data_IF_875034586132
#
_entry.id   IF_875034586132
#
_cell.length_a   1.000
_cell.length_b   1.000
_cell.length_c   1.000
_cell.angle_alpha   90.00
_cell.angle_beta   90.00
_cell.angle_gamma   90.00
#
_symmetry.space_group_name_H-M   'P 1'
#
loop_
_entity.id
_entity.type
_entity.pdbx_description
1 polymer ?
#
# COMPACT_ATOMS: atom_id res chain seq x y z
N UNK A 1 40.68 -8.30 12.85
CA UNK A 1 39.53 -9.14 13.82
C UNK A 1 38.91 -10.21 12.95
N UNK A 2 38.49 -11.17 13.99
CA UNK A 2 37.73 -12.08 13.75
C UNK A 2 36.24 -11.82 13.76
N UNK A 3 35.21 -12.26 13.21
CA UNK A 3 33.67 -11.94 12.78
C UNK A 3 33.06 -13.33 13.31
N UNK A 4 32.29 -13.37 14.25
CA UNK A 4 31.80 -14.47 14.79
C UNK A 4 30.16 -14.61 14.63
N UNK A 5 29.69 -15.87 13.54
CA UNK A 5 27.97 -16.05 13.45
C UNK A 5 27.37 -16.19 14.29
N UNK A 6 26.49 -15.36 14.41
CA UNK A 6 25.38 -15.57 15.67
C UNK A 6 24.58 -16.93 15.50
N UNK A 7 24.51 -18.00 14.42
CA UNK A 7 23.82 -18.72 14.24
C UNK A 7 24.75 -20.15 14.74
N UNK A 8 25.69 -20.34 14.15
CA UNK A 8 26.73 -21.35 13.87
C UNK A 8 27.64 -21.28 15.66
N UNK A 9 28.09 -19.85 15.96
CA UNK A 9 29.13 -19.35 17.31
C UNK A 9 30.36 -19.46 16.14
N UNK A 10 30.79 -19.90 15.01
CA UNK A 10 32.48 -20.66 14.84
C UNK A 10 32.76 -18.95 14.19
N UNK A 11 33.91 -18.38 14.44
CA UNK A 11 34.57 -17.61 13.96
C UNK A 11 35.09 -17.12 12.25
N UNK A 12 35.10 -16.29 11.67
CA UNK A 12 35.59 -16.38 10.36
C UNK A 12 35.77 -14.75 10.04
N UNK A 13 36.25 -14.89 8.60
CA UNK A 13 36.99 -13.64 8.07
C UNK A 13 36.11 -13.06 7.73
N UNK A 14 36.26 -11.11 7.30
CA UNK A 14 35.60 -10.29 6.80
C UNK A 14 34.52 -10.59 5.75
N UNK A 15 35.16 -11.66 4.47
CA UNK A 15 34.65 -12.21 3.61
C UNK A 15 33.25 -13.43 3.58
N UNK A 16 33.92 -13.70 4.70
CA UNK A 16 32.96 -15.29 5.34
C UNK A 16 32.05 -15.24 6.60
N UNK A 17 31.69 -13.47 6.83
CA UNK A 17 31.18 -13.48 8.23
C UNK A 17 29.47 -14.02 7.85
N UNK A 18 28.99 -13.94 6.97
CA UNK A 18 27.65 -14.46 6.46
C UNK A 18 27.46 -15.66 6.48
N UNK A 19 26.04 -16.07 6.84
CA UNK A 19 25.65 -17.48 6.79
C UNK A 19 26.12 -18.06 5.49
N UNK A 20 25.28 -17.51 4.89
CA UNK A 20 25.32 -17.85 3.14
C UNK A 20 26.92 -17.81 2.59
N UNK A 21 27.89 -16.92 3.00
CA UNK A 21 29.24 -16.91 2.60
C UNK A 21 29.94 -18.04 3.31
N UNK A 22 29.74 -18.88 4.36
CA UNK A 22 30.57 -20.04 4.88
C UNK A 22 29.99 -21.34 4.86
N UNK A 23 28.41 -21.54 4.27
CA UNK A 23 27.93 -22.79 4.17
C UNK A 23 27.40 -23.39 5.71
N UNK A 24 26.50 -22.24 6.43
CA UNK A 24 26.51 -22.27 7.50
C UNK A 24 25.79 -23.57 7.93
N UNK A 25 25.95 -24.72 8.93
CA UNK A 25 25.16 -25.63 9.39
C UNK A 25 23.97 -25.03 9.65
N UNK A 26 23.41 -24.55 10.57
CA UNK A 26 22.18 -24.20 10.45
C UNK A 26 21.19 -23.20 9.29
N UNK A 27 21.53 -23.40 8.05
CA UNK A 27 20.80 -22.33 7.10
C UNK A 27 19.68 -22.60 7.13
N UNK A 28 18.92 -24.10 7.25
CA UNK A 28 17.57 -24.52 7.37
C UNK A 28 16.97 -23.62 8.43
N UNK A 29 17.10 -23.90 9.25
CA UNK A 29 16.60 -22.58 10.73
C UNK A 29 16.20 -21.22 10.46
N UNK A 30 17.39 -20.71 9.84
CA UNK A 30 17.31 -19.33 9.33
C UNK A 30 16.46 -19.40 8.36
N UNK A 31 16.10 -20.24 7.03
CA UNK A 31 15.51 -20.18 5.94
C UNK A 31 13.98 -20.67 6.51
N UNK A 32 13.81 -21.68 7.45
CA UNK A 32 12.71 -21.46 8.09
C UNK A 32 11.99 -20.09 8.80
N UNK A 33 12.93 -19.52 9.12
CA UNK A 33 13.11 -18.02 9.93
C UNK A 33 12.60 -17.21 9.32
N UNK A 34 13.44 -17.22 7.97
CA UNK A 34 12.86 -15.88 7.29
C UNK A 34 11.65 -16.12 6.41
N UNK A 35 11.44 -17.44 6.35
CA UNK A 35 10.21 -18.26 5.56
C UNK A 35 9.09 -17.78 6.76
N UNK A 36 8.97 -18.07 8.30
CA UNK A 36 8.24 -17.63 9.09
C UNK A 36 7.62 -16.07 9.27
N UNK A 37 8.78 -15.39 9.43
CA UNK A 37 9.28 -13.76 9.07
C UNK A 37 8.06 -13.04 7.52
N UNK A 38 8.51 -13.96 6.61
CA UNK A 38 7.66 -14.00 4.95
C UNK A 38 6.50 -13.86 5.64
N UNK A 39 5.98 -15.04 5.92
CA UNK A 39 4.57 -15.36 6.41
C UNK A 39 3.84 -14.55 7.51
N UNK A 40 4.41 -14.16 8.43
CA UNK A 40 4.21 -13.02 9.39
C UNK A 40 3.70 -11.64 9.12
N UNK A 41 4.43 -11.29 7.89
CA UNK A 41 4.59 -9.72 7.25
C UNK A 41 3.49 -10.11 6.10
N UNK A 42 2.61 -10.65 5.61
CA UNK A 42 1.31 -10.91 5.18
C UNK A 42 0.24 -10.80 6.10
N UNK A 43 0.94 -10.55 7.60
CA UNK A 43 -0.60 -10.21 8.59
C UNK A 43 0.08 -9.56 9.54
N UNK A 44 1.05 -8.51 9.29
CA UNK A 44 1.01 -7.24 9.37
C UNK A 44 -0.15 -6.56 9.26
N UNK A 45 -1.00 -6.56 9.62
CA UNK A 45 -2.19 -5.85 9.97
C UNK A 45 -1.93 -4.75 11.44
N UNK A 46 -2.43 -3.46 10.99
CA UNK A 46 -1.91 -2.65 11.94
C UNK A 46 -1.35 -2.61 12.86
N UNK A 47 -0.25 -2.71 13.22
CA UNK A 47 0.13 -2.66 14.59
C UNK A 47 -0.18 -1.74 15.70
N UNK A 48 -1.45 -1.40 16.07
CA UNK A 48 -2.33 -0.48 16.94
C UNK A 48 -1.41 -0.06 18.10
N UNK A 49 -0.46 0.91 17.74
CA UNK A 49 0.22 1.94 18.70
C UNK A 49 -0.38 1.99 20.25
N UNK A 50 0.09 1.23 21.53
CA UNK A 50 -0.37 1.45 23.12
C UNK A 50 -0.93 3.11 22.97
N UNK A 51 -1.74 3.34 23.17
CA UNK A 51 -2.33 5.28 23.15
C UNK A 51 -1.23 5.63 24.46
N UNK A 52 -0.71 6.84 24.08
CA UNK A 52 -0.15 7.89 24.75
C UNK A 52 -1.26 8.27 25.16
N UNK A 53 -0.79 8.51 26.78
CA UNK A 53 -1.41 10.09 27.46
C UNK A 53 -1.30 11.41 28.08
N UNK A 54 -1.78 12.14 27.12
CA UNK A 54 -1.25 13.60 27.69
C UNK A 54 -2.80 14.64 28.52
N UNK A 55 -2.60 14.47 29.54
CA UNK A 55 -3.29 15.85 30.07
C UNK A 55 -3.01 17.04 29.28
N UNK A 56 -4.54 17.61 29.38
CA UNK A 56 -4.70 18.97 28.63
C UNK A 56 -5.15 19.75 29.22
N UNK A 57 -4.52 21.19 29.27
CA UNK A 57 -5.19 22.08 30.43
C UNK A 57 -6.20 22.81 30.05
N UNK A 58 -7.79 22.77 30.20
CA UNK A 58 -8.29 23.51 29.60
C UNK A 58 -9.15 23.20 28.19
N UNK A 59 -8.52 21.95 28.17
CA UNK A 59 -9.09 21.45 26.52
C UNK A 59 -8.18 22.06 25.29
N UNK A 60 -7.35 22.48 25.24
CA UNK A 60 -6.44 22.98 24.55
C UNK A 60 -5.69 21.99 24.03
N UNK A 61 -5.85 21.29 22.93
CA UNK A 61 -5.39 20.16 22.08
C UNK A 61 -3.78 20.84 21.36
N UNK A 62 -3.17 21.89 21.35
CA UNK A 62 -2.15 22.06 21.22
C UNK A 62 -0.58 21.25 21.96
N UNK A 63 -0.97 20.25 22.83
CA UNK A 63 0.03 19.05 23.39
C UNK A 63 -0.32 18.13 22.54
N UNK A 64 -0.77 17.73 21.57
CA UNK A 64 -1.44 16.26 20.82
C UNK A 64 -0.61 16.95 19.59
N UNK A 65 0.27 15.86 19.49
CA UNK A 65 0.94 15.83 18.12
C UNK A 65 -0.08 15.95 17.07
N UNK A 66 0.63 16.40 15.72
CA UNK A 66 -0.33 16.79 14.42
C UNK A 66 -0.52 15.67 14.18
N UNK A 67 -1.32 14.47 13.80
CA UNK A 67 -1.73 13.67 12.66
C UNK A 67 -2.15 12.27 13.47
N UNK A 68 -2.24 12.55 15.06
CA UNK A 68 -2.61 11.65 16.16
C UNK A 68 -4.25 11.30 15.80
N UNK A 69 -4.32 9.87 15.95
CA UNK A 69 -5.65 10.02 15.99
C UNK A 69 -6.17 9.73 18.00
N UNK A 70 -7.53 10.42 18.33
CA UNK A 70 -7.53 10.65 19.41
C UNK A 70 -8.20 8.84 19.60
N UNK A 71 -8.03 8.29 20.36
CA UNK A 71 -8.94 6.85 21.09
C UNK A 71 -10.16 7.32 21.97
N UNK A 72 -9.31 8.26 23.22
CA UNK A 72 -10.32 8.06 23.74
C UNK A 72 -9.87 9.43 24.93
N UNK A 73 -11.14 10.02 25.57
CA UNK A 73 -10.70 11.23 26.06
C UNK A 73 -11.50 10.89 27.72
N UNK A 74 -10.94 11.65 28.58
CA UNK A 74 -11.22 11.54 29.91
C UNK A 74 -11.39 12.75 30.86
N UNK A 75 -12.24 13.15 31.49
CA UNK A 75 -12.54 13.98 32.56
C UNK A 75 -11.89 13.66 33.68
N UNK A 76 -10.65 14.39 34.35
CA UNK A 76 -10.28 14.24 35.89
C UNK A 76 -10.93 15.19 36.65
N UNK A 77 -11.94 14.60 37.40
CA UNK A 77 -12.05 15.71 38.52
C UNK A 77 -11.41 16.28 39.74
N UNK A 78 -10.27 15.09 40.10
CA UNK A 78 -9.14 15.41 41.13
C UNK A 78 -8.42 17.12 40.21
N UNK A 79 -8.31 16.65 38.99
CA UNK A 79 -7.09 17.42 38.61
C UNK A 79 -7.54 19.05 37.79
N UNK A 80 -9.11 18.87 37.11
CA UNK A 80 -9.57 19.28 36.39
C UNK A 80 -9.39 19.60 34.84
N UNK A 81 -8.03 18.72 34.80
CA UNK A 81 -7.89 18.59 33.58
C UNK A 81 -8.65 17.28 32.29
N UNK A 82 -8.74 17.44 31.06
CA UNK A 82 -9.13 16.23 30.08
C UNK A 82 -7.70 15.60 29.58
N UNK A 83 -7.84 14.16 29.99
CA UNK A 83 -6.68 13.12 29.48
C UNK A 83 -6.79 12.31 28.38
N UNK A 84 -6.55 12.84 27.28
CA UNK A 84 -6.56 13.04 26.10
C UNK A 84 -5.79 11.14 25.79
N UNK A 85 -6.06 10.53 25.68
CA UNK A 85 -5.21 8.69 24.85
C UNK A 85 -5.47 9.15 23.23
N UNK A 86 -4.44 9.10 22.46
CA UNK A 86 -3.96 9.08 21.14
C UNK A 86 -2.88 8.11 20.57
N UNK A 87 -2.87 7.58 19.52
CA UNK A 87 -1.99 7.12 18.93
C UNK A 87 -1.83 7.51 17.51
N UNK A 88 -0.13 7.14 17.22
CA UNK A 88 0.03 7.88 15.95
C UNK A 88 0.02 6.76 15.17
N UNK A 89 -0.38 6.30 13.99
CA UNK A 89 -0.81 5.22 13.10
C UNK A 89 0.96 4.97 12.31
N UNK A 90 1.11 3.86 12.93
CA UNK A 90 2.64 3.83 12.15
C UNK A 90 2.28 2.80 11.07
N UNK A 91 2.38 3.84 10.14
CA UNK A 91 2.70 3.02 8.40
C UNK A 91 4.03 1.94 8.27
N UNK A 92 3.43 0.68 8.65
CA UNK A 92 4.63 0.22 9.07
C UNK A 92 4.95 -0.20 7.15
N UNK A 93 6.32 0.34 6.83
CA UNK A 93 6.87 0.46 5.54
C UNK A 93 7.28 -1.31 5.29
N UNK A 94 6.48 -1.39 4.26
CA UNK A 94 6.82 -3.10 3.16
C UNK A 94 7.69 -2.59 2.71
N UNK A 95 8.33 -4.16 2.10
CA UNK A 95 9.70 -4.49 1.69
C UNK A 95 10.10 -3.52 0.58
N UNK A 96 11.60 -3.74 0.40
CA UNK A 96 12.48 -2.81 -0.14
C UNK A 96 12.12 -3.33 -1.69
N UNK A 97 11.33 -1.98 -2.49
CA UNK A 97 11.01 -2.09 -3.90
C UNK A 97 12.33 -2.66 -4.99
N UNK A 98 12.07 -4.05 -5.77
CA UNK A 98 13.11 -4.04 -6.67
C UNK A 98 14.01 -3.26 -7.60
N UNK A 99 12.76 -1.97 -7.96
CA UNK A 99 13.46 -0.87 -8.77
C UNK A 99 13.55 0.66 -7.91
N UNK A 100 13.83 0.54 -6.96
CA UNK A 100 14.01 2.03 -6.27
C UNK A 100 11.99 2.88 -5.90
N UNK A 101 11.32 2.39 -6.78
CA UNK A 101 10.28 3.16 -7.43
C UNK A 101 8.74 2.22 -7.17
N UNK A 102 8.97 0.88 -7.72
CA UNK A 102 8.41 0.07 -7.27
C UNK A 102 8.29 -1.46 -6.77
N UNK A 103 7.47 -2.08 -6.42
CA UNK A 103 7.66 -3.76 -5.69
C UNK A 103 7.01 -4.43 -6.84
N UNK A 104 7.45 -6.15 -6.49
CA UNK A 104 6.93 -6.83 -7.56
C UNK A 104 5.86 -7.01 -7.39
N UNK A 105 5.40 -6.85 -6.40
CA UNK A 105 3.77 -7.74 -5.85
C UNK A 105 2.96 -6.23 -6.60
N UNK A 106 3.77 -5.03 -6.54
CA UNK A 106 2.79 -4.11 -7.34
C UNK A 106 2.41 -4.09 -8.58
N UNK A 107 3.61 -3.82 -9.34
CA UNK A 107 3.53 -4.62 -10.92
C UNK A 107 2.55 -5.76 -11.28
N UNK A 108 2.66 -6.86 -10.52
CA UNK A 108 1.40 -7.92 -10.35
C UNK A 108 0.51 -7.07 -10.43
N UNK A 109 0.07 -6.82 -9.30
CA UNK A 109 -1.30 -5.83 -9.14
C UNK A 109 -2.02 -4.85 -10.03
N UNK A 110 -0.88 -3.81 -10.64
CA UNK A 110 -1.37 -3.07 -11.72
C UNK A 110 -1.38 -3.89 -12.94
N UNK A 111 -0.82 -4.58 -13.00
CA UNK A 111 -1.01 -5.94 -14.09
C UNK A 111 -2.40 -6.08 -14.61
N UNK A 112 -2.98 -6.75 -13.31
CA UNK A 112 -4.09 -7.24 -13.10
C UNK A 112 -5.10 -6.47 -12.96
N UNK A 113 -5.49 -5.28 -12.61
CA UNK A 113 -5.52 -3.97 -12.80
C UNK A 113 -6.17 -3.38 -14.40
N UNK A 114 -5.63 -3.58 -14.77
CA UNK A 114 -5.17 -3.13 -16.22
C UNK A 114 -6.01 -3.99 -16.70
N UNK A 115 -6.02 -5.17 -16.96
CA UNK A 115 -6.47 -6.50 -17.40
C UNK A 115 -7.88 -6.38 -16.99
N UNK A 116 -8.78 -6.08 -16.03
CA UNK A 116 -9.82 -6.29 -15.25
C UNK A 116 -10.26 -5.05 -15.93
N UNK A 117 -9.83 -3.68 -15.73
CA UNK A 117 -10.52 -2.38 -16.09
C UNK A 117 -10.72 -2.55 -18.02
N UNK A 118 -9.41 -2.91 -18.45
CA UNK A 118 -9.48 -3.05 -19.80
C UNK A 118 -10.73 -4.15 -20.15
N UNK A 119 -10.90 -5.59 -19.82
CA UNK A 119 -11.72 -6.25 -20.12
C UNK A 119 -13.29 -5.53 -19.41
N UNK A 120 -13.64 -5.28 -18.58
CA UNK A 120 -14.78 -4.94 -18.21
C UNK A 120 -15.48 -3.66 -19.09
N UNK A 121 -14.24 -2.38 -19.22
CA UNK A 121 -15.27 -1.52 -20.56
C UNK A 121 -15.24 -2.00 -21.10
N UNK A 122 -14.56 -3.03 -22.42
CA UNK A 122 -14.30 -4.00 -23.04
C UNK A 122 -16.23 -4.28 -23.32
N UNK A 123 -16.32 -5.25 -22.58
CA UNK A 123 -17.42 -5.94 -21.79
C UNK A 123 -18.86 -5.42 -21.90
N UNK A 124 -18.79 -4.09 -21.31
CA UNK A 124 -19.57 -3.07 -21.12
C UNK A 124 -20.42 -2.34 -22.87
N UNK A 125 -19.20 -2.12 -23.32
CA UNK A 125 -20.19 -1.62 -25.16
C UNK A 125 -19.75 -2.97 -25.87
N UNK A 126 -19.17 -3.83 -25.24
CA UNK A 126 -19.70 -5.09 -26.19
C UNK A 126 -21.47 -5.33 -25.99
N UNK A 127 -21.81 -5.78 -24.89
CA UNK A 127 -23.13 -5.97 -24.15
C UNK A 127 -24.52 -4.69 -25.24
N UNK A 128 -23.67 -3.13 -25.22
CA UNK A 128 -24.45 -2.04 -24.87
C UNK A 128 -24.78 -1.79 -26.83
N UNK A 129 -23.62 -2.40 -27.45
CA UNK A 129 -23.76 -2.29 -28.78
C UNK A 129 -23.99 -3.53 -29.60
N UNK A 130 -24.54 -4.38 -28.85
CA UNK A 130 -24.45 -5.78 -29.94
C UNK A 130 -25.28 -6.53 -31.11
N UNK A 131 -26.18 -5.49 -31.45
CA UNK A 131 -26.98 -5.57 -32.84
C UNK A 131 -26.42 -4.98 -33.48
N UNK A 132 -25.16 -3.44 -33.14
CA UNK A 132 -24.73 -2.69 -34.19
C UNK A 132 -23.39 -3.90 -34.67
N UNK A 133 -23.17 -4.54 -33.82
CA UNK A 133 -21.81 -5.14 -33.71
C UNK A 133 -21.78 -6.37 -34.92
N UNK A 134 -23.09 -6.90 -34.54
CA UNK A 134 -23.38 -7.78 -36.10
C UNK A 134 -23.69 -7.21 -37.35
N UNK A 135 -24.28 -5.70 -37.42
CA UNK A 135 -24.42 -5.45 -38.91
C UNK A 135 -22.85 -4.80 -39.05
N UNK A 136 -22.17 -4.40 -38.15
CA UNK A 136 -20.72 -3.46 -38.47
C UNK A 136 -20.11 -3.74 -37.51
N UNK A 137 -19.16 -5.10 -38.19
CA UNK A 137 -18.01 -5.90 -37.28
C UNK A 137 -16.81 -5.01 -37.37
N UNK A 138 -16.75 -4.13 -37.98
CA UNK A 138 -15.33 -3.26 -37.79
C UNK A 138 -15.31 -2.18 -36.57
N UNK A 139 -16.69 -2.32 -35.90
CA UNK A 139 -16.89 -1.54 -34.76
C UNK A 139 -16.03 -1.75 -33.38
N UNK A 140 -16.29 -3.20 -33.75
CA UNK A 140 -15.10 -3.75 -32.67
C UNK A 140 -13.83 -3.22 -32.35
N UNK A 141 -12.94 -2.37 -33.53
CA UNK A 141 -11.61 -2.22 -33.65
C UNK A 141 -11.59 -0.47 -32.75
N UNK A 142 -13.16 0.30 -33.22
CA UNK A 142 -13.08 1.12 -32.17
C UNK A 142 -13.15 1.07 -30.94
N UNK A 143 -14.19 0.39 -30.61
CA UNK A 143 -14.24 0.14 -29.51
C UNK A 143 -13.24 -0.54 -28.54
N UNK A 144 -12.50 -1.10 -28.97
CA UNK A 144 -11.08 -1.65 -28.13
C UNK A 144 -9.98 -0.50 -28.31
N UNK A 145 -9.86 0.56 -29.16
CA UNK A 145 -8.85 1.17 -29.32
C UNK A 145 -9.64 2.73 -28.18
N UNK A 146 -11.20 2.98 -28.17
CA UNK A 146 -11.65 3.54 -26.85
C UNK A 146 -11.03 2.70 -25.40
N UNK A 147 -11.58 1.60 -25.48
CA UNK A 147 -10.82 0.70 -24.38
C UNK A 147 -9.50 0.90 -23.77
N UNK A 148 -8.86 0.81 -25.19
CA UNK A 148 -7.29 1.08 -24.30
C UNK A 148 -6.75 2.71 -24.06
N UNK A 149 -7.57 3.73 -24.92
CA UNK A 149 -7.74 5.00 -24.19
C UNK A 149 -7.69 4.56 -22.87
N UNK A 150 -9.03 4.63 -22.43
CA UNK A 150 -9.40 4.70 -21.03
C UNK A 150 -8.37 3.71 -19.78
N UNK A 151 -8.01 2.87 -20.21
CA UNK A 151 -7.05 2.18 -20.18
C UNK A 151 -5.47 2.77 -19.41
N UNK A 152 -5.49 3.54 -20.43
CA UNK A 152 -4.15 4.68 -20.25
C UNK A 152 -4.19 5.59 -19.43
N UNK A 153 -5.79 6.18 -19.44
CA UNK A 153 -6.29 7.87 -18.53
C UNK A 153 -6.02 6.88 -17.08
N UNK A 154 -6.83 5.72 -17.31
CA UNK A 154 -6.70 4.79 -15.04
C UNK A 154 -4.78 4.94 -14.94
N UNK A 155 -4.05 4.13 -16.08
CA UNK A 155 -2.52 3.92 -15.44
C UNK A 155 -1.93 5.47 -14.84
N UNK A 156 -2.58 6.49 -15.74
CA UNK A 156 -2.06 8.04 -15.50
C UNK A 156 -2.20 8.22 -14.36
N UNK A 157 -4.02 8.37 -14.00
CA UNK A 157 -4.47 8.20 -12.58
C UNK A 157 -3.70 8.09 -11.07
N UNK A 158 -3.37 6.80 -11.55
CA UNK A 158 -2.82 6.05 -10.42
C UNK A 158 -1.43 6.32 -10.11
N UNK A 159 -0.55 5.99 -11.46
CA UNK A 159 0.19 6.79 -11.47
C UNK A 159 -0.04 8.39 -10.41
N UNK A 160 -0.44 8.99 -11.04
CA UNK A 160 -0.29 10.59 -10.42
C UNK A 160 -0.27 10.67 -9.03
N UNK A 161 -1.26 9.43 -8.43
CA UNK A 161 -1.13 9.74 -7.01
C UNK A 161 -0.01 8.95 -6.82
N UNK A 162 1.09 8.47 -6.51
CA UNK A 162 1.93 7.29 -6.84
C UNK A 162 2.92 8.82 -6.75
N UNK A 163 3.19 8.84 -7.87
CA UNK A 163 4.02 9.64 -7.99
C UNK A 163 4.27 10.97 -7.09
N UNK A 164 3.15 11.76 -6.99
CA UNK A 164 2.84 12.82 -6.12
C UNK A 164 3.08 12.32 -4.34
N UNK A 165 2.93 11.41 -3.85
CA UNK A 165 3.35 10.52 -2.73
C UNK A 165 4.74 10.50 -2.71
N UNK A 166 5.52 9.63 -3.75
CA UNK A 166 6.84 9.96 -3.69
C UNK A 166 7.54 11.24 -3.73
N UNK A 167 6.92 12.54 -4.00
CA UNK A 167 7.71 14.07 -4.02
C UNK A 167 7.48 14.03 -2.71
N UNK A 168 6.78 13.82 -1.94
CA UNK A 168 6.39 14.44 -0.54
C UNK A 168 6.93 13.36 0.36
N UNK A 169 8.25 12.30 -0.43
CA UNK A 169 8.65 11.37 0.72
C UNK A 169 8.21 10.04 1.11
N UNK A 170 6.59 10.29 0.66
CA UNK A 170 6.01 9.53 0.96
C UNK A 170 6.00 7.88 0.71
N UNK A 171 5.62 6.60 1.05
CA UNK A 171 5.78 5.25 1.04
C UNK A 171 4.04 5.10 0.25
N UNK A 172 4.27 4.89 -1.46
CA UNK A 172 3.24 4.76 -2.13
C UNK A 172 3.45 3.54 -2.86
N UNK A 173 2.46 2.46 -3.31
CA UNK A 173 2.28 1.29 -3.73
C UNK A 173 0.74 1.24 -4.48
N UNK A 174 0.70 0.85 -5.73
CA UNK A 174 -0.95 0.70 -5.88
C UNK A 174 -1.09 -0.84 -5.65
N UNK A 175 -2.07 -1.31 -4.80
CA UNK A 175 -3.27 -2.29 -4.62
C UNK A 175 -4.31 -2.83 -5.03
N UNK A 176 -4.53 -4.22 -5.71
CA UNK A 176 -5.80 -4.45 -6.01
C UNK A 176 -6.50 -4.32 -4.54
N UNK A 177 -7.51 -4.50 -4.73
CA UNK A 177 -8.53 -4.64 -3.28
C UNK A 177 -9.30 -5.65 -4.28
N UNK A 178 -9.01 -7.23 -3.16
CA UNK A 178 -10.36 -8.26 -3.11
C UNK A 178 -11.57 -7.81 -3.70
N UNK A 179 -12.10 -7.23 -2.81
CA UNK A 179 -13.82 -7.14 -2.82
C UNK A 179 -13.84 -6.11 -4.13
N UNK A 180 -13.24 -4.65 -4.43
CA UNK A 180 -13.78 -4.17 -5.44
C UNK A 180 -12.85 -4.71 -6.90
N UNK A 181 -11.87 -5.60 -6.98
CA UNK A 181 -11.63 -6.43 -8.16
C UNK A 181 -12.40 -7.62 -8.48
N UNK A 182 -13.17 -7.83 -7.58
CA UNK A 182 -13.99 -8.82 -7.58
C UNK A 182 -15.29 -8.16 -7.82
N UNK A 183 -15.56 -7.43 -8.04
CA UNK A 183 -17.34 -6.12 -8.01
C UNK A 183 -16.35 -5.74 -9.89
N UNK A 184 -15.86 -5.17 -9.88
CA UNK A 184 -14.92 -4.66 -11.63
C UNK A 184 -15.15 -6.11 -12.82
N UNK A 185 -14.45 -7.36 -11.86
CA UNK A 185 -14.81 -8.12 -12.69
C UNK A 185 -16.32 -8.89 -13.46
N UNK A 186 -16.96 -8.83 -12.51
CA UNK A 186 -18.47 -9.16 -12.48
C UNK A 186 -19.65 -8.36 -12.64
N UNK A 187 -19.12 -7.22 -12.20
CA UNK A 187 -20.22 -6.16 -12.59
C UNK A 187 -19.29 -4.54 -13.64
N UNK A 188 -19.77 -4.62 -14.96
CA UNK A 188 -19.23 -4.05 -15.83
C UNK A 188 -19.00 -2.26 -16.27
N UNK A 189 -20.23 -2.07 -15.10
CA UNK A 189 -20.17 -0.43 -14.69
C UNK A 189 -19.69 -0.25 -13.37
N UNK A 190 -19.25 -1.17 -12.68
CA UNK A 190 -18.23 -0.90 -11.54
C UNK A 190 -16.61 -0.72 -11.85
N UNK A 191 -15.82 0.12 -11.69
CA UNK A 191 -14.83 0.13 -12.47
C UNK A 191 -13.33 0.34 -11.45
N UNK A 192 -13.24 0.03 -10.55
CA UNK A 192 -12.14 0.43 -9.66
C UNK A 192 -11.77 -0.62 -9.42
N UNK A 193 -10.57 -1.54 -9.53
CA UNK A 193 -9.91 -2.79 -9.44
C UNK A 193 -9.42 -2.22 -8.28
N UNK A 194 -8.67 -1.12 -7.83
CA UNK A 194 -7.77 -1.43 -6.74
C UNK A 194 -7.43 -0.07 -6.78
N UNK A 195 -6.83 0.71 -5.49
CA UNK A 195 -6.26 2.36 -5.41
C UNK A 195 -4.71 2.42 -5.00
N UNK A 196 -3.61 3.42 -5.13
CA UNK A 196 -2.60 3.71 -4.34
C UNK A 196 -2.68 3.62 -2.81
N UNK A 197 -2.51 3.06 -2.28
CA UNK A 197 -2.36 2.80 -0.95
C UNK A 197 -0.76 3.90 -0.74
N UNK A 198 -1.03 4.94 0.22
CA UNK A 198 -0.45 6.08 0.71
C UNK A 198 -0.01 5.69 2.43
N UNK A 199 1.40 6.27 2.77
CA UNK A 199 1.96 5.72 4.36
C UNK A 199 2.93 6.36 4.44
N UNK A 200 2.64 7.54 5.29
CA UNK A 200 3.81 8.06 6.27
C UNK A 200 3.58 8.23 7.29
N UNK A 201 4.61 8.10 8.77
CA UNK A 201 4.38 8.72 9.63
C UNK A 201 3.93 10.28 10.15
N UNK A 202 4.15 11.06 8.90
CA UNK A 202 4.20 12.46 9.20
C UNK A 202 3.09 13.20 7.78
N UNK A 203 2.23 12.39 7.29
CA UNK A 203 1.22 12.93 6.50
C UNK A 203 0.63 14.44 7.39
N UNK A 204 0.42 15.62 6.66
CA UNK A 204 -0.30 16.33 7.09
C UNK A 204 -1.71 16.73 6.29
N UNK A 205 -2.62 16.93 6.48
CA UNK A 205 -3.98 17.04 5.85
C UNK A 205 -3.57 18.17 4.19
N UNK A 206 -3.12 18.80 4.47
CA UNK A 206 -3.24 19.83 3.25
C UNK A 206 -1.95 19.07 1.93
N UNK A 207 -0.63 18.41 2.33
CA UNK A 207 -0.19 17.54 1.44
C UNK A 207 -0.90 16.15 0.91
N UNK A 208 -1.69 15.64 2.07
CA UNK A 208 -2.74 14.49 1.14
C UNK A 208 -4.15 14.90 0.55
N UNK A 209 -4.54 16.32 0.78
CA UNK A 209 -5.20 16.75 -0.19
C UNK A 209 -4.59 16.82 -1.62
N UNK A 210 -3.37 17.31 -1.55
CA UNK A 210 -2.53 17.74 -3.08
C UNK A 210 -2.14 15.98 -3.73
N UNK A 211 -2.41 15.00 -2.73
CA UNK A 211 -2.15 13.96 -3.49
C UNK A 211 -3.50 13.23 -3.72
N UNK A 212 -4.46 13.75 -3.15
CA UNK A 212 -5.83 13.17 -3.64
C UNK A 212 -5.99 13.69 -4.73
N UNK A 213 -5.85 15.11 -5.19
CA UNK A 213 -5.99 16.10 -5.89
C UNK A 213 -5.26 15.69 -7.36
N UNK A 214 -4.19 14.65 -7.26
CA UNK A 214 -3.42 14.50 -8.47
C UNK A 214 -3.88 13.53 -9.69
N UNK A 215 -4.53 12.46 -9.44
CA UNK A 215 -5.04 11.61 -10.18
C UNK A 215 -6.42 12.35 -11.05
N UNK A 216 -7.05 12.71 -10.04
CA UNK A 216 -8.63 13.21 -10.65
C UNK A 216 -7.92 14.71 -12.08
#
# INVERSE_FOLDING_TARGET
MPFSCKYCGKQFCSEHRLPESHNCERADLIEEEKKRAAQSIDETQYVTPQPQSVPTQGGRTSDIPEGAEIYQERYDPETGDTIVQYYMPTVQKPDKPLLGITSGKELGHLLIGIILMFQSVFLMFVISFMDYLHKFPRIYILITLLGGLITIGFIGHELSHKFTSLRLDYWAEFRLEKTYALLTAVLPWFVMPGAVQVGSSRASKDEMGKVALAGP
#
